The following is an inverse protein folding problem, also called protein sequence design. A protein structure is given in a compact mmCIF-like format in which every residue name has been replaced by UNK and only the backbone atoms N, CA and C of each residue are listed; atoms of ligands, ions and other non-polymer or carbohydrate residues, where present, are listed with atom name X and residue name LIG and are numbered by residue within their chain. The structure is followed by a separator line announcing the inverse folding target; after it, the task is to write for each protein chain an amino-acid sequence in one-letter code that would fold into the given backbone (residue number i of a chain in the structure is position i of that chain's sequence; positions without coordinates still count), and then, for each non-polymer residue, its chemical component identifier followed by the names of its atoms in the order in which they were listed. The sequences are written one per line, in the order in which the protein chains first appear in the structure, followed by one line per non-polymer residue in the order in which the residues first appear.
data_IF_846831892703
#
_entry.id   IF_846831892703
#
_cell.length_a   1.000
_cell.length_b   1.000
_cell.length_c   1.000
_cell.angle_alpha   90.00
_cell.angle_beta   90.00
_cell.angle_gamma   90.00
#
_symmetry.space_group_name_H-M   'P 1'
#
loop_
_entity.id
_entity.type
_entity.pdbx_description
1 polymer ?
#
# COMPACT_ATOMS: atom_id res chain seq x y z
N UNK A 1 -62.04 35.89 -14.79
CA UNK A 1 -62.56 34.72 -13.83
C UNK A 1 -61.16 33.37 -14.23
N UNK A 2 -60.38 33.47 -13.11
CA UNK A 2 -59.14 32.23 -13.71
C UNK A 2 -59.87 31.04 -13.55
N UNK A 3 -59.19 30.32 -14.28
CA UNK A 3 -59.59 29.11 -15.04
C UNK A 3 -59.40 27.99 -13.60
N UNK A 4 -58.70 28.00 -12.79
CA UNK A 4 -58.64 26.95 -11.38
C UNK A 4 -59.79 27.53 -10.21
N UNK A 5 -60.12 28.84 -10.22
CA UNK A 5 -61.17 29.15 -9.35
C UNK A 5 -62.67 28.21 -9.52
N UNK A 6 -62.70 27.82 -10.62
CA UNK A 6 -63.95 27.05 -11.05
C UNK A 6 -63.69 25.53 -10.94
N UNK A 7 -62.46 24.92 -10.31
CA UNK A 7 -62.06 23.36 -9.97
C UNK A 7 -62.72 23.13 -8.67
N UNK A 8 -63.68 22.00 -8.87
CA UNK A 8 -64.52 21.49 -7.20
C UNK A 8 -63.21 21.14 -6.69
N UNK A 9 -63.36 21.39 -5.41
CA UNK A 9 -62.66 21.69 -4.38
C UNK A 9 -61.98 19.70 -3.83
N UNK A 10 -63.63 19.37 -4.18
CA UNK A 10 -63.41 17.60 -3.74
C UNK A 10 -62.95 16.66 -4.64
N UNK A 11 -63.04 17.14 -5.79
CA UNK A 11 -63.19 16.57 -7.16
C UNK A 11 -61.46 16.74 -7.31
N UNK A 12 -60.98 17.78 -6.56
CA UNK A 12 -59.56 18.32 -6.89
C UNK A 12 -58.41 17.23 -6.09
N UNK A 13 -59.12 17.95 -4.73
CA UNK A 13 -58.26 16.54 -3.61
C UNK A 13 -58.46 15.41 -3.65
N UNK A 14 -59.24 14.53 -4.62
CA UNK A 14 -59.46 13.02 -4.87
C UNK A 14 -58.49 12.57 -5.59
N UNK A 15 -58.28 13.61 -6.83
CA UNK A 15 -57.35 13.61 -7.98
C UNK A 15 -55.65 13.71 -7.21
N UNK A 16 -55.51 14.62 -6.38
CA UNK A 16 -54.27 15.20 -5.59
C UNK A 16 -53.83 13.58 -4.98
N UNK A 17 -55.06 12.99 -3.77
CA UNK A 17 -54.48 11.97 -3.60
C UNK A 17 -54.00 10.93 -4.33
N UNK A 18 -54.72 10.47 -5.52
CA UNK A 18 -54.64 9.37 -6.31
C UNK A 18 -53.62 9.69 -6.88
N UNK A 19 -53.09 10.18 -7.47
CA UNK A 19 -51.57 10.91 -8.26
C UNK A 19 -50.69 10.97 -7.21
N UNK A 20 -50.45 11.55 -5.83
CA UNK A 20 -50.06 11.27 -4.42
C UNK A 20 -49.63 10.14 -4.24
N UNK A 21 -50.35 9.18 -4.29
CA UNK A 21 -50.44 7.91 -4.37
C UNK A 21 -49.71 7.18 -4.63
N UNK A 22 -49.18 7.65 -6.56
CA UNK A 22 -48.86 6.87 -7.79
C UNK A 22 -47.26 7.54 -7.70
N UNK A 23 -46.79 8.82 -7.63
CA UNK A 23 -45.61 8.91 -7.19
C UNK A 23 -45.24 8.94 -6.30
N UNK A 24 -45.60 8.56 -5.05
CA UNK A 24 -45.21 7.95 -3.59
C UNK A 24 -44.35 6.24 -3.93
N UNK A 25 -45.45 5.74 -4.93
CA UNK A 25 -44.49 4.09 -5.42
C UNK A 25 -43.63 4.36 -6.27
N UNK A 26 -44.46 5.31 -6.83
CA UNK A 26 -42.86 5.65 -8.43
C UNK A 26 -41.38 5.79 -7.49
N UNK A 27 -41.33 6.50 -6.39
CA UNK A 27 -40.41 6.97 -5.88
C UNK A 27 -40.00 5.60 -5.09
N UNK A 28 -40.42 5.36 -4.36
CA UNK A 28 -40.29 3.85 -3.62
C UNK A 28 -39.59 2.78 -4.56
N UNK A 29 -40.21 2.50 -5.48
CA UNK A 29 -39.92 1.36 -6.60
C UNK A 29 -38.47 1.68 -7.44
N UNK A 30 -38.29 3.32 -7.58
CA UNK A 30 -36.97 3.84 -8.32
C UNK A 30 -35.65 3.73 -6.90
N UNK A 31 -36.41 4.08 -5.82
CA UNK A 31 -35.44 3.69 -4.46
C UNK A 31 -35.05 2.71 -5.16
N UNK A 32 -35.75 1.84 -4.68
CA UNK A 32 -35.33 0.19 -4.70
C UNK A 32 -34.75 -0.39 -5.74
N UNK A 33 -35.00 -0.17 -6.74
CA UNK A 33 -34.02 -0.41 -8.26
C UNK A 33 -32.54 0.49 -7.87
N UNK A 34 -32.43 1.45 -7.24
CA UNK A 34 -31.08 2.14 -7.28
C UNK A 34 -30.42 0.96 -6.45
N UNK A 35 -31.41 1.00 -4.93
CA UNK A 35 -30.59 0.48 -3.66
C UNK A 35 -29.81 -1.45 -4.53
N UNK A 36 -30.71 -2.17 -5.03
CA UNK A 36 -30.33 -3.65 -5.97
C UNK A 36 -29.44 -3.15 -7.20
N UNK A 37 -29.58 -2.00 -7.51
CA UNK A 37 -28.52 -1.96 -8.77
C UNK A 37 -27.26 -1.71 -8.28
N UNK A 38 -26.74 -0.84 -6.96
CA UNK A 38 -25.65 -0.28 -6.02
C UNK A 38 -25.12 -1.80 -5.72
N UNK A 39 -26.30 -2.43 -5.23
CA UNK A 39 -25.69 -3.95 -4.60
C UNK A 39 -24.68 -5.00 -5.48
N UNK A 40 -25.97 -5.18 -6.70
CA UNK A 40 -25.55 -5.45 -7.98
C UNK A 40 -23.85 -5.35 -8.10
N UNK A 41 -23.49 -3.88 -8.21
CA UNK A 41 -22.30 -3.53 -8.57
C UNK A 41 -20.81 -3.89 -7.41
N UNK A 42 -21.51 -4.49 -6.52
CA UNK A 42 -20.63 -4.44 -5.31
C UNK A 42 -20.53 -6.09 -4.96
N UNK A 43 -21.19 -7.17 -5.71
CA UNK A 43 -21.30 -8.70 -5.69
C UNK A 43 -20.34 -9.47 -6.88
N UNK A 44 -19.78 -10.34 -5.87
CA UNK A 44 -19.06 -11.54 -7.03
C UNK A 44 -18.00 -11.22 -7.18
N UNK A 45 -16.51 -10.79 -7.06
CA UNK A 45 -15.53 -10.22 -6.81
C UNK A 45 -14.98 -10.95 -5.99
N UNK A 46 -13.57 -11.75 -6.76
CA UNK A 46 -12.63 -13.23 -6.19
C UNK A 46 -11.76 -11.96 -5.02
N UNK A 47 -11.28 -12.88 -4.28
CA UNK A 47 -10.29 -11.91 -3.60
C UNK A 47 -8.79 -12.61 -4.34
N UNK A 48 -8.02 -11.33 -3.90
CA UNK A 48 -6.96 -11.45 -4.59
C UNK A 48 -5.99 -12.58 -3.85
N UNK A 49 -5.97 -13.38 -4.06
CA UNK A 49 -4.94 -14.80 -3.21
C UNK A 49 -3.47 -14.77 -3.85
N UNK A 50 -2.68 -14.52 -3.13
CA UNK A 50 -1.14 -15.00 -3.58
C UNK A 50 -1.05 -16.27 -3.40
N UNK A 51 -0.34 -17.18 -4.83
CA UNK A 51 -0.12 -18.66 -4.57
C UNK A 51 1.26 -18.54 -3.60
N UNK A 52 1.18 -19.58 -2.32
CA UNK A 52 2.79 -19.66 -1.61
C UNK A 52 3.69 -20.42 -2.92
N UNK A 53 4.60 -20.10 -2.81
CA UNK A 53 5.73 -20.95 -3.82
C UNK A 53 6.80 -21.81 -2.94
N UNK A 54 6.28 -22.95 -2.66
CA UNK A 54 7.07 -23.88 -1.89
C UNK A 54 8.09 -24.22 -1.93
N UNK A 55 8.28 -24.78 -3.07
CA UNK A 55 9.42 -25.28 -3.51
C UNK A 55 10.89 -24.43 -3.89
N UNK A 56 10.72 -23.21 -4.57
CA UNK A 56 11.71 -22.40 -4.40
C UNK A 56 12.39 -22.13 -2.92
N UNK A 57 11.55 -21.67 -1.77
CA UNK A 57 11.70 -21.31 -0.10
C UNK A 57 12.04 -22.43 0.87
N UNK A 58 12.02 -23.93 0.14
CA UNK A 58 12.11 -25.10 0.91
C UNK A 58 13.86 -24.88 0.36
N UNK A 59 14.31 -25.04 -0.82
CA UNK A 59 15.39 -25.73 -1.23
C UNK A 59 16.19 -24.51 -0.96
N UNK A 60 15.87 -23.13 -0.95
CA UNK A 60 16.63 -22.26 -0.22
C UNK A 60 17.34 -22.05 1.12
N UNK A 61 16.15 -22.24 1.57
CA UNK A 61 16.14 -22.98 3.38
C UNK A 61 17.22 -23.68 3.69
N UNK A 62 16.93 -24.93 2.85
CA UNK A 62 17.75 -26.12 2.98
C UNK A 62 19.53 -25.79 2.59
N UNK A 63 19.52 -25.20 1.24
CA UNK A 63 20.84 -24.77 1.11
C UNK A 63 21.63 -23.43 2.39
N UNK A 64 20.86 -22.89 2.35
CA UNK A 64 21.39 -21.67 3.60
C UNK A 64 21.85 -22.52 4.82
N UNK A 65 21.00 -23.40 5.27
CA UNK A 65 21.48 -24.39 6.73
C UNK A 65 22.13 -25.18 6.22
N UNK A 66 22.56 -25.56 5.26
CA UNK A 66 24.34 -26.90 4.48
C UNK A 66 25.09 -25.94 4.80
N UNK A 67 25.13 -24.31 4.11
CA UNK A 67 26.17 -23.35 3.67
C UNK A 67 26.37 -23.14 5.43
N UNK A 68 25.37 -22.48 6.18
CA UNK A 68 25.60 -22.32 8.06
C UNK A 68 26.61 -23.65 8.59
N UNK A 69 25.95 -24.92 8.53
CA UNK A 69 26.92 -25.75 8.69
C UNK A 69 28.26 -26.23 8.42
N UNK A 70 28.74 -25.65 7.08
CA UNK A 70 30.15 -25.98 6.95
C UNK A 70 30.76 -24.98 7.09
N UNK A 71 30.27 -23.57 7.39
CA UNK A 71 31.48 -22.52 8.00
C UNK A 71 32.58 -22.96 9.69
N UNK A 72 31.59 -23.87 10.75
CA UNK A 72 32.18 -24.23 11.37
C UNK A 72 33.33 -25.03 11.23
N UNK A 73 32.72 -26.40 10.21
CA UNK A 73 33.54 -27.68 9.70
C UNK A 73 34.65 -26.73 8.83
N UNK A 74 35.11 -25.60 8.49
CA UNK A 74 36.57 -25.09 7.95
C UNK A 74 36.86 -24.23 9.21
N UNK A 75 36.13 -23.79 10.16
CA UNK A 75 37.00 -23.30 11.59
C UNK A 75 37.69 -24.36 12.12
N UNK A 76 37.25 -25.02 12.52
CA UNK A 76 37.70 -26.67 13.08
C UNK A 76 38.92 -27.39 12.65
N UNK A 77 38.74 -27.60 11.23
CA UNK A 77 39.60 -28.35 10.43
C UNK A 77 40.51 -27.33 10.26
N UNK A 78 40.65 -25.92 10.01
CA UNK A 78 41.65 -25.60 9.89
C UNK A 78 42.53 -25.45 11.76
N UNK A 79 41.79 -25.17 13.00
CA UNK A 79 42.45 -25.14 13.86
C UNK A 79 42.67 -26.24 14.10
N UNK A 80 42.69 -27.29 14.09
CA UNK A 80 43.17 -28.60 14.73
C UNK A 80 44.47 -28.70 13.67
N UNK A 81 44.55 -28.54 12.57
CA UNK A 81 45.66 -28.74 11.85
C UNK A 81 47.11 -27.76 12.12
N UNK A 82 47.19 -26.87 13.56
CA UNK A 82 48.30 -26.15 13.41
C UNK A 82 48.53 -26.57 14.68
N UNK A 83 47.84 -27.89 15.42
CA UNK A 83 49.00 -28.55 16.72
C UNK A 83 49.94 -29.77 16.13
N UNK A 84 50.58 -29.16 15.85
CA UNK A 84 52.05 -30.09 15.04
C UNK A 84 53.02 -29.82 16.81
N UNK A 85 52.92 -30.94 17.31
CA UNK A 85 53.99 -31.20 18.37
C UNK A 85 54.63 -32.80 18.36
N UNK A 86 55.55 -32.87 17.60
CA UNK A 86 56.89 -33.36 18.64
C UNK A 86 58.38 -33.58 17.40
N UNK A 87 59.34 -32.66 17.94
CA UNK A 87 60.60 -33.20 16.43
C UNK A 87 60.98 -34.54 17.27
N UNK A 88 60.52 -36.02 16.38
CA UNK A 88 61.10 -36.92 16.69
C UNK A 88 62.10 -36.96 15.82
N UNK A 89 63.87 -37.49 16.32
CA UNK A 89 65.02 -37.40 15.20
C UNK A 89 65.05 -39.39 15.09
N UNK A 90 64.72 -39.44 13.73
CA UNK A 90 65.31 -40.96 13.35
C UNK A 90 66.39 -41.06 12.40
N UNK A 91 67.19 -42.07 12.75
CA UNK A 91 67.98 -42.70 11.71
C UNK A 91 67.65 -43.59 10.50
N UNK A 92 67.99 -43.19 9.05
CA UNK A 92 67.34 -43.98 8.11
C UNK A 92 67.64 -45.44 7.92
N UNK A 93 68.70 -46.32 9.00
CA UNK A 93 69.08 -47.54 8.50
C UNK A 93 68.59 -48.85 9.73
N UNK A 94 68.13 -48.08 10.66
CA UNK A 94 67.76 -48.80 11.92
C UNK A 94 66.48 -49.27 12.03
N UNK A 95 65.48 -48.37 11.58
CA UNK A 95 64.22 -48.43 12.05
C UNK A 95 63.58 -48.67 10.76
N UNK A 96 62.47 -49.82 10.59
CA UNK A 96 61.53 -50.03 9.96
C UNK A 96 60.57 -49.19 10.08
N UNK A 97 60.59 -48.07 8.95
CA UNK A 97 59.09 -47.34 9.10
C UNK A 97 58.80 -46.55 7.50
N UNK A 98 57.39 -47.23 7.45
CA UNK A 98 56.82 -46.29 6.29
C UNK A 98 55.93 -45.39 6.33
N UNK A 99 56.82 -44.22 5.95
CA UNK A 99 56.10 -43.07 6.39
C UNK A 99 56.46 -41.66 5.44
N UNK A 100 55.65 -40.41 5.63
CA UNK A 100 56.28 -39.62 4.60
C UNK A 100 57.11 -38.39 5.53
N UNK A 101 58.30 -38.06 4.46
CA UNK A 101 59.44 -37.16 4.41
C UNK A 101 59.17 -35.65 4.48
N UNK A 102 59.27 -34.81 5.07
CA UNK A 102 59.70 -33.48 5.04
C UNK A 102 61.08 -32.89 5.34
N UNK A 103 61.91 -31.88 4.11
CA UNK A 103 62.85 -31.76 4.30
C UNK A 103 63.28 -30.34 4.59
N UNK A 104 64.28 -30.61 5.75
CA UNK A 104 64.63 -29.01 6.30
C UNK A 104 65.96 -28.70 6.29
N UNK A 105 66.43 -27.66 5.23
CA UNK A 105 68.20 -28.08 5.32
C UNK A 105 68.19 -26.61 6.79
N UNK A 106 69.33 -27.17 7.16
CA UNK A 106 69.72 -25.94 8.22
C UNK A 106 71.39 -25.68 7.78
N UNK A 107 71.86 -24.22 7.58
CA UNK A 107 73.05 -24.42 7.04
C UNK A 107 74.20 -24.53 7.67
N UNK A 108 75.03 -25.18 7.49
CA UNK A 108 76.60 -24.83 7.61
C UNK A 108 77.13 -25.82 8.75
N UNK A 109 77.08 -27.54 8.53
CA UNK A 109 78.67 -28.30 8.47
C UNK A 109 78.47 -29.43 7.72
N UNK A 110 79.80 -29.62 7.40
CA UNK A 110 79.63 -30.55 6.24
C UNK A 110 80.30 -32.22 6.74
N UNK A 111 80.08 -32.74 8.15
CA UNK A 111 79.83 -33.80 8.49
C UNK A 111 79.36 -33.97 9.49
N UNK A 112 77.62 -33.57 9.70
CA UNK A 112 76.58 -34.33 10.54
C UNK A 112 75.86 -34.72 9.87
N UNK A 113 75.43 -36.23 10.23
CA UNK A 113 74.39 -37.19 9.55
C UNK A 113 72.98 -36.20 9.20
N UNK A 114 72.30 -36.47 8.10
CA UNK A 114 71.16 -35.86 8.23
C UNK A 114 70.01 -36.44 9.10
N UNK A 115 69.36 -35.51 9.97
CA UNK A 115 68.21 -36.05 10.59
C UNK A 115 67.15 -35.84 10.18
N UNK A 116 66.14 -36.85 10.25
CA UNK A 116 64.79 -36.97 9.86
C UNK A 116 63.58 -35.72 11.08
N UNK A 117 62.62 -35.04 10.48
CA UNK A 117 62.23 -34.55 12.21
C UNK A 117 61.16 -35.12 11.53
N UNK A 118 59.94 -36.20 12.24
CA UNK A 118 59.21 -37.24 11.94
C UNK A 118 58.02 -35.79 12.86
N UNK A 119 57.05 -35.65 12.18
CA UNK A 119 55.54 -34.81 11.95
C UNK A 119 54.50 -36.28 12.67
N UNK A 120 54.59 -36.44 13.61
CA UNK A 120 53.23 -37.37 14.02
C UNK A 120 51.76 -36.55 13.46
N UNK A 121 51.27 -36.87 13.02
CA UNK A 121 49.74 -36.76 13.01
C UNK A 121 48.88 -37.50 14.23
N UNK A 122 49.73 -37.25 15.67
CA UNK A 122 48.15 -37.53 16.87
C UNK A 122 47.04 -37.33 15.62
N UNK A 123 46.21 -38.31 15.59
CA UNK A 123 44.62 -38.55 15.75
C UNK A 123 43.82 -39.57 15.35
N UNK A 124 43.89 -40.93 16.59
CA UNK A 124 42.55 -41.49 16.02
C UNK A 124 40.98 -40.47 16.53
N UNK A 125 41.27 -39.31 17.25
CA UNK A 125 40.29 -38.52 18.45
C UNK A 125 40.18 -37.88 16.85
N UNK A 126 40.44 -36.73 16.26
CA UNK A 126 40.47 -35.97 14.87
C UNK A 126 39.12 -36.22 14.05
N UNK A 127 39.49 -38.24 13.64
CA UNK A 127 38.65 -38.47 12.66
C UNK A 127 37.29 -39.04 13.42
N UNK A 128 36.86 -39.23 14.67
CA UNK A 128 35.94 -39.27 15.31
C UNK A 128 35.00 -38.39 15.61
N UNK A 129 35.80 -36.92 16.44
CA UNK A 129 35.08 -35.88 16.62
C UNK A 129 34.56 -35.11 15.09
N UNK A 130 35.71 -35.36 13.81
CA UNK A 130 35.15 -35.11 12.38
C UNK A 130 33.56 -35.86 12.21
N UNK A 131 33.58 -37.23 12.19
CA UNK A 131 32.65 -37.80 12.64
C UNK A 131 31.48 -37.36 13.34
N UNK A 132 31.64 -37.43 13.99
CA UNK A 132 30.33 -36.61 15.15
C UNK A 132 29.56 -35.13 14.62
N UNK A 133 30.49 -34.46 14.40
CA UNK A 133 30.18 -33.32 13.98
C UNK A 133 29.64 -33.06 13.00
N UNK A 134 30.37 -33.76 11.75
CA UNK A 134 29.88 -33.76 10.20
C UNK A 134 28.05 -34.90 10.36
N UNK A 135 27.84 -35.69 11.69
CA UNK A 135 26.75 -36.59 11.79
C UNK A 135 25.89 -35.64 12.14
N UNK A 136 25.92 -34.55 13.31
CA UNK A 136 25.64 -33.71 13.77
C UNK A 136 24.89 -32.81 13.38
N UNK A 137 25.45 -31.78 11.88
CA UNK A 137 25.46 -30.85 11.29
C UNK A 137 24.56 -31.05 10.44
N UNK A 138 24.83 -32.73 9.42
CA UNK A 138 23.54 -33.20 8.91
C UNK A 138 22.37 -33.08 9.46
N UNK A 139 22.18 -33.54 10.58
CA UNK A 139 20.81 -33.82 11.33
C UNK A 139 20.40 -32.10 11.77
N UNK A 140 20.92 -31.48 11.79
CA UNK A 140 20.50 -30.10 12.42
C UNK A 140 19.83 -29.49 11.21
N UNK A 141 20.60 -29.59 9.81
CA UNK A 141 19.97 -29.25 8.30
C UNK A 141 19.16 -30.05 7.72
N UNK A 142 18.57 -31.15 8.22
CA UNK A 142 17.58 -31.98 7.85
C UNK A 142 16.56 -31.86 8.50
N UNK A 143 16.34 -31.63 9.86
CA UNK A 143 15.65 -31.19 10.53
C UNK A 143 15.01 -29.83 10.07
N UNK A 144 15.75 -29.07 10.09
CA UNK A 144 15.61 -27.62 9.86
C UNK A 144 14.78 -27.60 8.60
N UNK A 145 15.08 -28.15 7.70
CA UNK A 145 14.80 -28.41 5.92
C UNK A 145 12.86 -28.70 6.57
N UNK A 146 13.09 -30.38 6.86
CA UNK A 146 11.90 -30.84 7.81
C UNK A 146 10.54 -29.87 8.45
N UNK A 147 11.23 -28.55 8.92
CA UNK A 147 10.35 -27.89 9.87
C UNK A 147 10.08 -26.83 8.97
N UNK A 148 10.60 -25.94 8.16
CA UNK A 148 10.63 -25.61 6.71
C UNK A 148 9.33 -26.06 5.97
N UNK A 149 9.40 -27.33 5.19
CA UNK A 149 8.79 -27.73 4.61
C UNK A 149 7.56 -28.14 5.32
N UNK A 150 7.16 -28.48 6.27
CA UNK A 150 5.75 -28.26 7.28
C UNK A 150 4.99 -26.97 7.59
N UNK A 151 6.21 -26.01 7.73
CA UNK A 151 5.40 -24.71 7.83
C UNK A 151 5.10 -24.18 6.22
N UNK A 152 5.65 -24.38 5.40
CA UNK A 152 5.02 -24.62 3.97
C UNK A 152 3.88 -24.88 3.07
N UNK A 153 3.65 -26.28 3.33
CA UNK A 153 3.04 -27.00 3.52
C UNK A 153 1.28 -26.46 3.96
N UNK A 154 1.37 -25.86 5.16
CA UNK A 154 0.66 -25.13 6.46
C UNK A 154 0.34 -24.06 5.61
N UNK A 155 1.04 -22.94 4.80
CA UNK A 155 0.79 -22.08 4.15
C UNK A 155 -0.02 -22.63 2.70
N UNK A 156 0.44 -24.02 2.35
CA UNK A 156 -0.18 -24.22 1.30
C UNK A 156 -1.93 -24.84 1.33
N UNK A 157 -2.03 -25.57 2.76
CA UNK A 157 -3.43 -25.86 2.56
C UNK A 157 -4.08 -24.75 3.25
N UNK A 158 -3.54 -23.50 3.86
CA UNK A 158 -4.49 -23.03 4.35
C UNK A 158 -4.66 -21.09 3.27
N UNK A 159 -4.12 -21.32 2.49
CA UNK A 159 -3.96 -20.72 0.65
C UNK A 159 -5.76 -21.58 0.17
N UNK A 160 -5.30 -23.26 0.22
CA UNK A 160 -6.27 -23.84 -0.55
C UNK A 160 -7.55 -23.56 -0.31
N UNK A 161 -7.37 -23.61 1.19
CA UNK A 161 -8.85 -23.38 2.06
C UNK A 161 -9.20 -22.27 2.19
N UNK A 162 -8.63 -20.95 2.07
CA UNK A 162 -9.12 -19.84 1.82
C UNK A 162 -9.38 -19.38 0.60
N UNK A 163 -9.00 -19.74 -0.59
CA UNK A 163 -9.34 -19.88 -2.05
C UNK A 163 -11.01 -21.15 -2.36
N UNK A 164 -10.91 -22.05 -1.65
CA UNK A 164 -12.22 -23.00 -2.08
C UNK A 164 -13.61 -21.62 -1.03
N UNK A 165 -12.99 -21.19 -0.26
CA UNK A 165 -14.33 -20.56 0.78
C UNK A 165 -14.72 -19.14 -0.13
N UNK A 166 -13.33 -18.38 -0.84
CA UNK A 166 -13.88 -17.59 -1.60
C UNK A 166 -14.46 -18.10 -2.91
N UNK A 167 -13.90 -18.86 -3.05
CA UNK A 167 -15.41 -19.75 -4.05
C UNK A 167 -16.75 -19.95 -4.10
N UNK A 168 -16.87 -20.79 -3.01
CA UNK A 168 -18.34 -20.48 -2.32
C UNK A 168 -18.54 -19.17 -1.83
N UNK A 169 -18.46 -18.16 -1.47
CA UNK A 169 -18.97 -17.11 -1.24
C UNK A 169 -18.69 -16.01 -2.37
N UNK A 170 -18.13 -16.29 -3.79
CA UNK A 170 -18.44 -15.40 -4.60
C UNK A 170 -19.61 -16.11 -5.69
N UNK A 171 -19.72 -17.74 -5.57
CA UNK A 171 -20.98 -18.66 -5.74
C UNK A 171 -22.17 -18.34 -5.68
N UNK A 172 -22.29 -18.27 -4.06
CA UNK A 172 -22.67 -17.63 -3.20
C UNK A 172 -23.94 -16.23 -3.67
N UNK A 173 -22.66 -15.40 -3.61
CA UNK A 173 -23.32 -14.12 -4.14
C UNK A 173 -23.07 -13.98 -5.69
N UNK A 174 -22.94 -14.35 -6.57
CA UNK A 174 -23.59 -14.76 -8.03
C UNK A 174 -24.83 -15.14 -8.10
N UNK A 175 -25.29 -15.88 -7.31
CA UNK A 175 -27.02 -16.34 -6.87
C UNK A 175 -27.58 -15.21 -6.61
N UNK A 176 -27.29 -14.51 -5.73
CA UNK A 176 -27.77 -13.34 -5.04
C UNK A 176 -27.96 -12.22 -6.11
N UNK A 177 -26.77 -11.99 -6.97
CA UNK A 177 -26.63 -11.04 -8.11
C UNK A 177 -27.85 -11.34 -9.10
N UNK A 178 -28.12 -12.57 -9.38
CA UNK A 178 -28.71 -13.18 -10.19
C UNK A 178 -30.41 -12.66 -10.02
N UNK A 179 -30.59 -12.78 -8.45
CA UNK A 179 -31.87 -13.31 -8.23
C UNK A 179 -32.25 -11.75 -7.84
N UNK A 180 -31.36 -10.43 -7.89
CA UNK A 180 -31.47 -8.79 -7.71
C UNK A 180 -31.82 -8.58 -9.16
N UNK A 181 -30.69 -9.13 -10.01
CA UNK A 181 -31.46 -8.81 -11.41
C UNK A 181 -32.98 -9.34 -11.45
N UNK A 182 -33.08 -10.35 -11.71
CA UNK A 182 -34.24 -10.41 -11.80
C UNK A 182 -35.90 -9.80 -11.20
N UNK A 183 -35.74 -9.22 -9.71
CA UNK A 183 -35.95 -8.56 -9.21
C UNK A 183 -36.55 -7.00 -9.82
N UNK A 184 -34.99 -6.73 -10.09
CA UNK A 184 -35.15 -5.25 -10.79
C UNK A 184 -35.93 -5.66 -12.37
N UNK A 185 -35.52 -6.76 -13.20
CA UNK A 185 -36.29 -6.55 -14.24
C UNK A 185 -37.78 -6.76 -14.29
N UNK A 186 -38.39 -7.10 -12.59
CA UNK A 186 -39.84 -6.89 -12.32
C UNK A 186 -40.44 -5.73 -11.80
N UNK A 187 -39.31 -5.12 -10.98
CA UNK A 187 -39.43 -3.29 -10.59
C UNK A 187 -39.68 -2.82 -11.87
N UNK A 188 -39.12 -2.95 -13.17
CA UNK A 188 -38.72 -2.02 -13.93
C UNK A 188 -40.23 -1.95 -14.66
N UNK A 189 -40.81 -3.60 -15.04
CA UNK A 189 -42.22 -3.77 -15.25
C UNK A 189 -43.30 -2.80 -14.75
N UNK A 190 -43.39 -2.73 -13.48
CA UNK A 190 -44.02 -2.17 -12.44
C UNK A 190 -43.80 -0.76 -12.51
N UNK A 191 -42.60 -0.40 -12.46
CA UNK A 191 -42.45 0.86 -12.93
C UNK A 191 -42.96 1.61 -13.99
N UNK A 192 -42.74 0.60 -15.55
CA UNK A 192 -43.22 1.29 -16.35
C UNK A 192 -44.48 1.08 -16.49
N UNK A 193 -45.19 -0.15 -16.27
CA UNK A 193 -47.17 0.46 -15.85
C UNK A 193 -47.31 1.35 -15.03
N UNK A 194 -47.30 1.56 -13.93
CA UNK A 194 -47.23 2.49 -13.30
C UNK A 194 -46.96 4.31 -13.77
N UNK A 195 -45.97 4.32 -14.88
CA UNK A 195 -45.39 5.83 -15.29
C UNK A 195 -46.51 6.20 -16.48
N UNK A 196 -47.54 4.81 -17.40
CA UNK A 196 -48.53 5.11 -18.21
C UNK A 196 -49.77 5.03 -17.36
N UNK A 197 -50.05 4.62 -16.02
CA UNK A 197 -51.24 5.34 -15.68
C UNK A 197 -50.85 6.72 -14.55
N UNK A 198 -49.63 7.38 -14.64
CA UNK A 198 -49.54 8.62 -14.07
C UNK A 198 -49.39 9.19 -15.50
N UNK A 199 -49.30 9.12 -16.41
CA UNK A 199 -49.08 10.18 -17.65
C UNK A 199 -50.60 9.90 -18.21
N UNK A 200 -51.31 8.93 -18.19
CA UNK A 200 -53.22 9.48 -17.97
C UNK A 200 -53.78 10.26 -17.11
N UNK A 201 -52.96 10.04 -15.65
CA UNK A 201 -53.75 11.67 -14.83
C UNK A 201 -53.31 12.43 -14.97
N UNK A 202 -52.16 13.01 -15.73
CA UNK A 202 -51.59 14.09 -16.21
C UNK A 202 -51.52 15.00 -17.14
N UNK A 203 -52.69 13.87 -18.08
CA UNK A 203 -52.89 14.59 -18.91
C UNK A 203 -54.54 14.74 -19.11
N UNK A 204 -55.08 14.73 -17.39
CA UNK A 204 -56.23 16.03 -17.00
C UNK A 204 -56.00 17.19 -17.04
N UNK A 205 -54.30 17.49 -17.14
CA UNK A 205 -53.90 18.82 -17.21
C UNK A 205 -54.83 19.90 -16.13
N UNK A 206 -55.01 19.34 -14.95
CA UNK A 206 -55.28 19.90 -13.80
C UNK A 206 -53.67 20.45 -12.67
N UNK A 207 -53.10 19.70 -12.71
CA UNK A 207 -51.68 19.47 -12.05
C UNK A 207 -50.78 20.65 -13.42
N UNK A 208 -50.24 21.83 -13.16
CA UNK A 208 -49.29 22.34 -13.37
C UNK A 208 -47.94 21.49 -13.88
N UNK A 209 -47.01 21.52 -14.83
CA UNK A 209 -45.88 20.55 -15.14
C UNK A 209 -45.15 21.09 -14.28
N UNK A 210 -44.81 22.02 -13.48
CA UNK A 210 -43.72 22.63 -12.90
C UNK A 210 -44.21 21.41 -11.25
N UNK A 211 -45.17 21.06 -11.22
CA UNK A 211 -45.47 20.23 -9.67
C UNK A 211 -45.36 18.93 -10.35
N UNK A 212 -45.71 18.46 -11.17
CA UNK A 212 -45.92 17.08 -11.69
C UNK A 212 -44.36 16.53 -10.49
N UNK A 213 -44.15 16.24 -9.57
CA UNK A 213 -43.45 15.18 -9.11
C UNK A 213 -43.64 15.53 -7.79
N UNK A 214 -43.15 13.86 -7.09
CA UNK A 214 -43.59 13.59 -5.56
C UNK A 214 -43.46 14.75 -4.45
N UNK A 215 -42.49 15.72 -4.50
CA UNK A 215 -42.76 17.01 -3.96
C UNK A 215 -43.99 17.65 -3.99
N UNK A 216 -44.17 18.37 -5.46
CA UNK A 216 -45.29 19.13 -5.72
C UNK A 216 -46.30 18.28 -5.54
N UNK A 217 -46.55 17.46 -5.90
CA UNK A 217 -47.93 16.76 -5.65
C UNK A 217 -48.25 16.22 -4.05
N UNK A 218 -47.28 15.87 -3.33
CA UNK A 218 -47.48 15.72 -1.77
C UNK A 218 -47.89 16.99 -0.83
N UNK A 219 -47.22 18.26 -1.74
CA UNK A 219 -47.33 19.46 -1.13
C UNK A 219 -48.48 20.23 -1.29
N UNK A 220 -49.05 19.76 -3.01
CA UNK A 220 -50.22 20.66 -3.25
C UNK A 220 -51.60 19.65 -2.34
N UNK A 221 -51.43 18.32 -2.33
CA UNK A 221 -52.44 17.61 -1.40
C UNK A 221 -52.35 17.89 0.31
N UNK A 222 -51.21 18.07 0.47
CA UNK A 222 -51.36 18.36 1.95
C UNK A 222 -51.51 19.65 2.04
N UNK A 223 -51.05 20.95 1.74
CA UNK A 223 -51.42 21.99 1.73
C UNK A 223 -53.18 22.28 1.85
N UNK A 224 -53.83 21.55 0.49
CA UNK A 224 -55.23 21.85 0.31
C UNK A 224 -56.15 21.24 1.46
N UNK A 225 -55.50 19.92 1.82
CA UNK A 225 -56.11 18.92 2.92
C UNK A 225 -56.28 19.66 4.20
N UNK A 226 -55.38 20.07 4.58
CA UNK A 226 -55.28 20.91 5.89
C UNK A 226 -55.52 22.88 5.36
N UNK A 227 -55.40 23.46 4.65
CA UNK A 227 -55.92 24.92 4.45
C UNK A 227 -57.36 24.86 3.63
N UNK A 228 -58.25 26.42 4.05
CA UNK A 228 -59.24 26.47 3.20
C UNK A 228 -58.87 27.37 2.06
N UNK A 229 -57.69 27.41 1.84
CA UNK A 229 -56.89 28.59 0.76
C UNK A 229 -57.26 28.02 -0.57
N UNK A 230 -57.42 28.69 -1.78
CA UNK A 230 -57.81 28.53 -3.38
C UNK A 230 -56.40 27.33 -3.85
N UNK A 231 -57.17 26.73 -5.15
CA UNK A 231 -55.39 26.07 -5.51
C UNK A 231 -54.33 27.47 -6.03
N UNK A 232 -54.79 28.55 -6.65
CA UNK A 232 -53.88 29.59 -7.37
C UNK A 232 -52.85 29.65 -5.82
N UNK A 233 -53.52 30.09 -4.61
CA UNK A 233 -52.50 30.08 -3.08
C UNK A 233 -51.65 29.02 -2.81
N UNK A 234 -52.26 27.64 -3.34
CA UNK A 234 -51.37 26.69 -2.93
C UNK A 234 -49.98 26.38 -4.14
N UNK A 235 -50.35 26.79 -5.46
CA UNK A 235 -49.06 27.00 -5.91
C UNK A 235 -48.36 28.28 -5.74
N UNK A 236 -48.36 29.05 -5.41
CA UNK A 236 -47.65 30.57 -4.95
C UNK A 236 -46.93 29.92 -3.96
N UNK A 237 -47.91 29.63 -2.81
CA UNK A 237 -47.23 29.49 -1.57
C UNK A 237 -45.96 28.16 -1.81
N UNK A 238 -46.29 27.11 -2.49
CA UNK A 238 -45.27 25.68 -3.16
C UNK A 238 -43.91 26.89 -3.94
N UNK A 239 -44.05 27.52 -4.67
CA UNK A 239 -43.10 28.39 -5.47
C UNK A 239 -42.31 29.33 -4.90
N UNK A 240 -42.79 30.14 -3.55
CA UNK A 240 -42.16 30.61 -2.29
C UNK A 240 -41.26 29.43 -1.50
N UNK A 241 -41.85 28.86 -1.36
CA UNK A 241 -41.29 27.86 -0.09
C UNK A 241 -40.03 27.55 -1.06
N UNK A 242 -40.47 26.97 -2.01
CA UNK A 242 -39.03 26.06 -3.08
C UNK A 242 -37.88 27.34 -3.16
N UNK A 243 -38.04 28.86 -3.58
CA UNK A 243 -37.50 29.93 -3.45
C UNK A 243 -36.56 30.08 -2.06
N UNK A 244 -37.15 30.38 -1.31
CA UNK A 244 -36.70 30.33 -0.07
C UNK A 244 -35.68 29.14 0.13
N UNK A 245 -35.78 27.88 0.29
CA UNK A 245 -34.70 26.69 0.23
C UNK A 245 -33.86 26.95 -0.70
N UNK A 246 -34.17 27.26 -1.65
CA UNK A 246 -32.99 27.31 -2.62
C UNK A 246 -32.01 28.62 -2.24
N UNK A 247 -32.70 29.69 -1.73
CA UNK A 247 -31.85 30.78 -1.48
C UNK A 247 -30.83 30.64 0.05
N UNK A 248 -31.23 29.72 0.82
CA UNK A 248 -30.74 29.27 2.04
C UNK A 248 -29.46 28.58 1.66
N UNK A 249 -29.92 27.99 0.96
CA UNK A 249 -28.41 26.92 0.21
C UNK A 249 -27.27 27.95 -0.26
N UNK A 250 -27.89 28.70 -1.31
CA UNK A 250 -26.80 29.67 -2.01
C UNK A 250 -26.38 30.28 -1.18
N UNK A 251 -26.78 31.19 -0.05
CA UNK A 251 -26.53 31.92 1.23
C UNK A 251 -25.40 30.98 1.79
N UNK A 252 -25.70 29.81 1.86
CA UNK A 252 -24.38 28.31 2.93
C UNK A 252 -23.57 28.25 1.91
N UNK A 253 -23.62 28.16 0.65
CA UNK A 253 -22.29 28.03 -0.50
C UNK A 253 -21.48 29.05 -0.54
N UNK A 254 -22.40 30.31 -0.65
CA UNK A 254 -21.37 31.58 -0.80
C UNK A 254 -20.59 31.62 0.72
N UNK A 255 -21.06 31.30 1.80
CA UNK A 255 -20.37 31.34 2.89
C UNK A 255 -19.58 30.62 3.20
N UNK A 256 -19.58 28.98 2.75
CA UNK A 256 -18.10 28.17 2.76
C UNK A 256 -17.34 29.24 1.43
N UNK A 257 -17.62 29.33 0.05
CA UNK A 257 -16.52 30.01 -0.52
C UNK A 257 -15.52 30.96 0.05
N UNK A 258 -16.67 32.01 1.12
CA UNK A 258 -15.97 33.14 1.16
C UNK A 258 -14.40 32.23 2.36
N UNK A 259 -15.32 31.38 3.32
CA UNK A 259 -14.22 30.61 4.09
C UNK A 259 -13.40 30.26 3.28
N UNK A 260 -13.04 29.58 2.32
CA UNK A 260 -11.84 29.02 1.61
C UNK A 260 -11.44 30.33 1.48
N UNK A 261 -11.67 31.43 0.62
CA UNK A 261 -11.31 32.48 0.08
C UNK A 261 -10.38 32.99 1.13
N UNK A 262 -10.89 33.15 2.22
CA UNK A 262 -9.84 33.80 2.99
C UNK A 262 -8.86 32.64 3.52
N UNK A 263 -8.88 31.67 3.88
CA UNK A 263 -7.98 30.59 3.65
C UNK A 263 -6.87 30.57 2.40
N UNK A 264 -7.34 30.32 1.51
CA UNK A 264 -6.29 30.66 0.57
C UNK A 264 -5.65 32.05 0.74
N UNK A 265 -6.18 33.34 0.90
CA UNK A 265 -5.21 34.79 0.96
C UNK A 265 -4.17 34.79 2.11
N UNK A 266 -4.88 34.25 3.06
CA UNK A 266 -3.66 34.07 4.46
C UNK A 266 -2.86 32.88 3.72
N UNK A 267 -2.74 31.94 3.29
CA UNK A 267 -1.68 30.93 2.50
C UNK A 267 -0.86 31.67 2.07
N UNK A 268 -1.87 32.09 0.85
CA UNK A 268 -0.99 33.20 -0.27
C UNK A 268 0.00 34.26 0.55
N UNK A 269 -0.57 35.14 1.22
CA UNK A 269 0.73 35.58 2.32
C UNK A 269 1.65 35.13 3.19
N UNK A 270 1.03 34.19 3.61
CA UNK A 270 2.60 32.92 4.20
C UNK A 270 3.66 32.85 3.21
N UNK A 271 2.85 32.49 1.69
CA UNK A 271 3.64 31.92 0.66
C UNK A 271 4.90 32.73 0.29
N UNK A 272 4.08 34.43 -0.10
CA UNK A 272 5.20 35.41 0.00
C UNK A 272 5.75 35.89 0.80
N UNK A 273 5.49 35.66 2.21
CA UNK A 273 6.64 36.23 3.19
C UNK A 273 7.77 34.84 3.53
N UNK A 274 7.14 33.78 2.75
CA UNK A 274 8.16 32.52 2.76
C UNK A 274 9.70 32.80 1.62
N UNK A 275 8.81 33.12 0.15
CA UNK A 275 9.13 33.57 -0.77
C UNK A 275 10.28 34.69 0.04
N UNK A 276 9.69 35.94 0.15
CA UNK A 276 10.91 36.70 0.81
C UNK A 276 11.92 36.41 1.48
N UNK A 277 11.63 35.88 2.42
CA UNK A 277 12.86 35.27 3.62
C UNK A 277 14.00 34.42 2.90
N UNK A 278 13.71 33.37 1.17
CA UNK A 278 14.29 32.82 0.97
C UNK A 278 15.09 33.70 -0.29
N UNK A 279 14.41 34.92 -0.42
CA UNK A 279 15.44 35.79 -1.34
C UNK A 279 16.02 36.13 -0.55
N UNK A 280 16.10 36.84 0.32
CA UNK A 280 16.92 37.49 1.53
C UNK A 280 18.08 36.15 2.03
N UNK A 281 18.07 34.99 1.79
CA UNK A 281 18.76 34.13 2.24
C UNK A 281 20.21 34.12 1.13
N UNK A 282 18.85 33.68 -0.07
CA UNK A 282 20.12 33.44 -1.29
C UNK A 282 21.26 34.60 -1.92
N UNK A 283 20.43 35.75 -0.90
CA UNK A 283 21.39 37.12 -1.07
C UNK A 283 22.79 37.02 -0.10
N UNK A 284 22.19 36.62 0.86
CA UNK A 284 23.35 36.76 1.76
C UNK A 284 24.43 35.18 1.77
N UNK A 285 23.78 34.23 0.89
CA UNK A 285 24.60 33.46 0.43
C UNK A 285 25.89 33.83 -0.78
N UNK A 286 25.21 34.42 -1.49
CA UNK A 286 25.68 35.39 -2.82
C UNK A 286 26.87 35.69 -1.98
N UNK A 287 26.43 36.94 -1.15
CA UNK A 287 27.06 37.67 -0.92
C UNK A 287 28.58 37.15 -0.02
N UNK A 288 28.48 35.91 0.66
CA UNK A 288 29.51 34.92 1.45
C UNK A 288 30.17 34.32 0.25
N UNK A 289 29.52 33.62 -0.25
CA UNK A 289 30.68 32.95 -1.36
C UNK A 289 31.15 33.84 -2.23
N UNK A 290 31.09 34.90 -3.05
CA UNK A 290 32.05 35.86 -3.36
C UNK A 290 33.17 36.58 -2.13
N UNK A 291 32.69 36.61 -0.91
CA UNK A 291 33.67 36.71 -0.10
C UNK A 291 34.96 35.70 0.32
N UNK A 292 34.05 34.14 0.21
CA UNK A 292 34.95 33.37 0.36
C UNK A 292 35.89 33.36 -0.72
N UNK A 293 35.41 33.60 -2.31
CA UNK A 293 36.43 33.45 -3.09
C UNK A 293 37.46 34.59 -3.09
N UNK A 294 37.20 35.53 -2.78
CA UNK A 294 37.91 36.60 -2.31
C UNK A 294 39.27 36.39 -1.61
N UNK A 295 39.06 35.80 -0.51
CA UNK A 295 39.63 35.17 0.27
C UNK A 295 40.07 33.88 -0.10
N UNK A 296 39.88 33.22 -0.59
CA UNK A 296 40.79 31.79 -1.52
C UNK A 296 41.76 32.31 -2.15
N UNK A 297 41.22 33.73 -3.63
CA UNK A 297 42.24 34.43 -3.92
C UNK A 297 43.71 34.86 -3.63
N UNK A 298 43.37 35.81 -2.27
CA UNK A 298 44.20 35.77 -1.34
C UNK A 298 45.14 35.26 -1.06
N UNK A 299 44.54 34.26 -0.19
CA UNK A 299 45.44 33.10 0.71
C UNK A 299 46.59 32.17 -0.65
N UNK A 300 45.70 32.39 -1.76
CA UNK A 300 46.72 31.42 -2.83
C UNK A 300 47.61 32.86 -3.18
N UNK A 301 47.70 33.92 -3.53
CA UNK A 301 48.27 34.67 -3.79
C UNK A 301 49.70 35.17 -2.61
N UNK A 302 49.36 34.94 -1.21
CA UNK A 302 50.02 35.26 -0.24
C UNK A 302 50.69 33.87 -0.08
N UNK A 303 50.31 32.61 -0.41
CA UNK A 303 51.06 31.03 -0.66
C UNK A 303 52.18 31.23 -1.68
N UNK A 304 51.77 31.74 -2.35
CA UNK A 304 52.34 32.17 -3.71
C UNK A 304 53.85 32.99 -3.62
N UNK A 305 53.48 33.81 -2.99
CA UNK A 305 54.19 35.12 -2.21
C UNK A 305 55.29 34.42 -1.18
N UNK A 306 54.93 33.41 -0.15
CA UNK A 306 55.84 33.12 0.93
C UNK A 306 56.68 31.91 -0.13
N UNK A 307 56.34 31.40 -1.10
CA UNK A 307 57.14 30.55 -1.77
C UNK A 307 58.16 31.39 -2.46
N UNK A 308 57.71 31.99 -3.14
CA UNK A 308 58.48 32.90 -4.12
C UNK A 308 59.98 33.44 -3.23
N UNK A 309 59.58 33.79 -1.78
CA UNK A 309 60.19 34.42 -1.03
C UNK A 309 61.12 33.11 -0.34
N UNK A 310 60.83 31.90 0.08
CA UNK A 310 61.54 30.76 0.45
C UNK A 310 62.73 30.59 -0.90
N UNK A 311 62.24 30.56 -2.06
CA UNK A 311 63.05 30.19 -2.68
C UNK A 311 64.15 31.25 -3.19
N UNK A 312 63.42 32.51 -3.27
CA UNK A 312 64.85 33.75 -2.76
C UNK A 312 65.93 33.46 -1.94
N UNK A 313 65.44 33.37 -0.99
CA UNK A 313 66.17 32.85 0.41
C UNK A 313 66.96 31.33 0.05
N UNK A 314 66.46 30.98 -0.50
CA UNK A 314 67.27 29.59 -0.39
C UNK A 314 68.41 30.00 -1.65
N UNK A 315 68.66 30.26 -2.74
CA UNK A 315 69.25 30.82 -3.43
C UNK A 315 70.22 32.08 -3.07
N UNK A 316 69.99 32.89 -2.10
CA UNK A 316 70.88 33.46 -1.06
C UNK A 316 71.46 33.28 -0.47
N UNK A 317 71.32 31.82 0.16
CA UNK A 317 72.83 30.75 1.16
C UNK A 317 73.46 30.41 0.31
N UNK A 318 73.50 30.09 -0.98
CA UNK A 318 74.89 29.38 -1.94
C UNK A 318 75.80 30.48 -1.84
#
# INVERSE_FOLDING_TARGET
MNEYDSVNRQALLAHLYDVRALELTKYKLTSELNYNANRINHLGYKLPLVKPNIIKKSMIAFFIAFLITLVPFVIYGIAESYEITDEVRVHMFLDDFDGFFLWRYREFDPLSDPYYVYIVPIQPAFNHYLLISVSLSAGAAVITAVIVCMLNLKKLSTYNRRKKEDEMRVCAELKQKQSLIQRNEKLNQELGELNKILAQNYAINLIPGQFRNVEGVCYLYEYLSTSRESFQSALINFNMNRLNINMQHMIQRQGEMLIQQYITNTRLSDMKNQNKAMLSKLCSIEQNTELAAKYAAMNEMNTRTISFFKAYEFFRQT
#
